data_IF_449632860235
#
_entry.id   IF_449632860235
#
_cell.length_a   1.000
_cell.length_b   1.000
_cell.length_c   1.000
_cell.angle_alpha   90.00
_cell.angle_beta   90.00
_cell.angle_gamma   90.00
#
_symmetry.space_group_name_H-M   'P 1'
#
loop_
_entity.id
_entity.type
_entity.pdbx_description
1 polymer ?
#
# COMPACT_ATOMS: atom_id res chain seq x y z
N UNK A 1 36.38 -15.07 45.54
CA UNK A 1 37.52 -14.15 44.15
C UNK A 1 36.43 -15.02 42.84
N UNK A 2 36.40 -16.41 42.60
CA UNK A 2 36.10 -17.06 41.37
C UNK A 2 34.91 -16.82 40.63
N UNK A 3 33.87 -17.00 41.39
CA UNK A 3 32.52 -16.73 41.17
C UNK A 3 32.18 -15.19 40.82
N UNK A 4 33.33 -13.98 41.08
CA UNK A 4 32.92 -12.85 40.30
C UNK A 4 33.63 -12.35 39.33
N UNK A 5 34.58 -13.39 39.08
CA UNK A 5 35.69 -13.58 37.94
C UNK A 5 34.44 -13.87 36.48
N UNK A 6 34.15 -14.95 37.04
CA UNK A 6 32.70 -16.12 36.14
C UNK A 6 31.84 -14.65 35.64
N UNK A 7 31.56 -14.02 36.56
CA UNK A 7 30.25 -13.13 36.34
C UNK A 7 30.21 -11.89 35.50
N UNK A 8 31.70 -11.62 35.87
CA UNK A 8 31.89 -10.21 34.99
C UNK A 8 32.40 -10.85 33.91
N UNK A 9 33.00 -11.59 33.43
CA UNK A 9 33.17 -12.45 31.97
C UNK A 9 31.70 -12.77 31.39
N UNK A 10 30.70 -13.42 31.97
CA UNK A 10 29.66 -13.67 31.49
C UNK A 10 28.80 -12.23 31.19
N UNK A 11 28.97 -11.00 31.87
CA UNK A 11 28.46 -9.98 31.69
C UNK A 11 29.11 -9.25 30.15
N UNK A 12 30.86 -9.26 30.08
CA UNK A 12 31.38 -8.67 28.76
C UNK A 12 30.46 -9.45 27.83
N UNK A 13 30.31 -10.71 27.85
CA UNK A 13 29.96 -12.00 26.72
C UNK A 13 29.05 -11.33 25.63
N UNK A 14 27.66 -11.46 27.05
CA UNK A 14 26.33 -10.58 26.97
C UNK A 14 26.12 -9.72 26.27
N UNK A 15 27.13 -8.48 26.68
CA UNK A 15 27.50 -6.83 25.87
C UNK A 15 28.06 -6.98 24.65
N UNK A 16 28.93 -8.07 24.35
CA UNK A 16 29.20 -8.36 23.35
C UNK A 16 28.16 -8.74 22.16
N UNK A 17 27.46 -9.88 22.64
CA UNK A 17 26.30 -10.27 21.98
C UNK A 17 25.15 -9.03 21.98
N UNK A 18 24.76 -8.38 22.59
CA UNK A 18 23.96 -7.08 22.33
C UNK A 18 24.42 -6.48 21.45
N UNK A 19 25.70 -6.32 21.19
CA UNK A 19 26.19 -5.29 20.41
C UNK A 19 26.30 -5.83 18.89
N UNK A 20 26.45 -7.22 18.76
CA UNK A 20 26.60 -7.69 17.42
C UNK A 20 24.74 -7.76 17.57
N UNK A 21 24.27 -7.99 17.92
CA UNK A 21 22.55 -8.32 17.93
C UNK A 21 21.84 -6.76 17.23
N UNK A 22 22.80 -5.36 18.02
CA UNK A 22 21.70 -4.25 17.49
C UNK A 22 22.13 -3.96 15.70
N UNK A 23 24.04 -4.45 15.61
CA UNK A 23 24.62 -4.40 14.47
C UNK A 23 23.78 -4.84 13.48
N UNK A 24 23.24 -5.86 13.88
CA UNK A 24 22.67 -6.89 12.90
C UNK A 24 21.03 -6.36 12.67
N UNK A 25 20.11 -6.31 13.54
CA UNK A 25 19.07 -5.11 13.87
C UNK A 25 19.26 -4.28 12.46
N UNK A 26 20.13 -3.52 12.51
CA UNK A 26 20.24 -2.22 11.84
C UNK A 26 21.11 -2.75 10.36
N UNK A 27 21.57 -3.41 10.25
CA UNK A 27 21.80 -4.00 8.83
C UNK A 27 20.57 -4.13 8.28
N UNK A 28 19.16 -5.26 8.55
CA UNK A 28 18.40 -6.02 8.49
C UNK A 28 17.43 -4.62 7.98
N UNK A 29 17.32 -3.51 8.86
CA UNK A 29 16.41 -2.24 8.77
C UNK A 29 16.79 -1.49 7.61
N UNK A 30 18.08 -1.42 7.22
CA UNK A 30 18.56 -1.17 5.86
C UNK A 30 18.41 -1.42 4.87
N UNK A 31 18.85 -2.70 4.84
CA UNK A 31 18.39 -4.16 3.98
C UNK A 31 16.81 -3.49 3.19
N UNK A 32 16.06 -4.22 4.59
CA UNK A 32 15.06 -4.11 3.95
C UNK A 32 14.07 -2.40 3.64
N UNK A 33 14.84 -1.54 4.19
CA UNK A 33 14.04 -0.19 3.79
C UNK A 33 14.69 0.13 2.11
N UNK A 34 15.95 -0.22 1.57
CA UNK A 34 16.51 -0.38 0.60
C UNK A 34 15.64 -1.24 -0.53
N UNK A 35 15.63 -2.36 -0.21
CA UNK A 35 14.08 -3.45 -1.02
C UNK A 35 12.58 -2.66 -1.27
N UNK A 36 12.37 -2.12 -0.10
CA UNK A 36 11.01 -0.78 -0.20
C UNK A 36 10.75 0.13 -1.26
N UNK A 37 12.67 0.68 -1.28
CA UNK A 37 12.38 1.58 -2.14
C UNK A 37 12.54 1.37 -3.93
N UNK A 38 13.00 0.17 -3.95
CA UNK A 38 13.09 -0.90 -5.12
C UNK A 38 11.83 -1.30 -5.85
N UNK A 39 11.14 -1.74 -4.78
CA UNK A 39 9.94 -1.97 -4.99
C UNK A 39 9.20 -0.50 -5.41
N UNK A 40 9.02 0.37 -4.59
CA UNK A 40 8.43 1.95 -5.00
C UNK A 40 8.62 2.25 -6.98
N UNK A 41 10.19 1.74 -7.06
CA UNK A 41 10.41 2.29 -8.57
C UNK A 41 10.29 1.27 -9.38
N UNK A 42 9.58 0.29 -8.85
CA UNK A 42 9.70 -0.83 -10.04
C UNK A 42 8.04 -0.61 -10.41
N UNK A 43 6.94 0.06 -9.31
CA UNK A 43 5.46 0.00 -9.67
C UNK A 43 5.33 1.21 -10.05
N UNK A 44 6.03 2.32 -9.78
CA UNK A 44 6.31 3.43 -10.65
C UNK A 44 6.66 3.69 -12.35
N UNK A 45 7.66 2.13 -12.36
CA UNK A 45 7.83 2.00 -13.76
C UNK A 45 7.09 0.99 -14.75
N UNK A 46 6.30 0.51 -14.07
CA UNK A 46 5.56 -0.50 -14.40
C UNK A 46 4.08 0.22 -14.67
N UNK A 47 3.76 1.40 -13.99
CA UNK A 47 2.48 2.16 -13.89
C UNK A 47 2.89 2.95 -15.46
N UNK A 48 3.78 3.30 -15.79
CA UNK A 48 4.45 4.17 -16.52
C UNK A 48 4.31 3.20 -18.01
N UNK A 49 4.85 2.34 -18.15
CA UNK A 49 4.65 1.09 -19.14
C UNK A 49 3.26 0.77 -19.64
N UNK A 50 2.52 0.73 -18.67
CA UNK A 50 0.79 0.56 -18.61
C UNK A 50 0.14 1.32 -19.58
N UNK A 51 0.23 3.14 -18.43
CA UNK A 51 -0.48 3.60 -19.47
C UNK A 51 0.53 3.65 -20.94
N UNK A 52 1.45 4.03 -21.04
CA UNK A 52 2.01 3.80 -22.54
C UNK A 52 1.83 2.36 -23.86
N UNK A 53 1.04 1.81 -22.86
CA UNK A 53 0.65 0.41 -23.36
C UNK A 53 -0.90 0.54 -23.74
N UNK A 54 -1.37 1.10 -22.97
CA UNK A 54 -2.72 1.65 -23.37
C UNK A 54 -3.25 2.35 -24.14
N UNK A 55 -1.82 3.70 -23.94
CA UNK A 55 -2.14 4.79 -25.09
C UNK A 55 -1.70 3.97 -26.77
N UNK A 56 -0.51 2.75 -27.01
CA UNK A 56 -0.66 3.11 -28.36
C UNK A 56 -1.45 1.30 -28.57
N UNK A 57 -2.47 0.76 -27.45
CA UNK A 57 -3.28 0.07 -27.81
C UNK A 57 -4.59 1.43 -28.19
N UNK A 58 -4.77 2.06 -28.10
CA UNK A 58 -6.23 3.46 -28.17
C UNK A 58 -5.48 3.60 -29.63
N UNK A 59 -4.24 4.09 -29.78
CA UNK A 59 -4.05 4.57 -31.19
C UNK A 59 -3.74 3.47 -32.33
N UNK A 60 -3.86 2.36 -32.06
CA UNK A 60 -4.27 1.19 -32.51
C UNK A 60 -5.61 0.79 -33.21
N UNK A 61 -6.68 0.81 -32.31
CA UNK A 61 -7.93 0.95 -32.52
C UNK A 61 -8.21 2.27 -33.57
N UNK A 62 -7.77 3.20 -33.17
CA UNK A 62 -8.22 4.52 -33.85
C UNK A 62 -7.71 4.40 -35.38
N UNK A 63 -6.71 3.89 -35.48
CA UNK A 63 -6.16 3.78 -37.02
C UNK A 63 -7.35 2.50 -37.62
N UNK A 64 -7.47 1.42 -36.77
CA UNK A 64 -8.30 0.23 -37.65
C UNK A 64 -9.79 0.54 -37.77
N UNK A 65 -10.11 1.13 -37.26
CA UNK A 65 -11.23 2.16 -37.24
C UNK A 65 -11.38 3.08 -38.69
N UNK A 66 -10.21 4.03 -38.88
CA UNK A 66 -10.53 4.75 -39.67
C UNK A 66 -10.46 3.64 -41.23
N UNK A 67 -9.41 2.75 -41.12
CA UNK A 67 -9.47 1.83 -42.63
C UNK A 67 -10.67 0.50 -42.18
N UNK A 68 -11.22 0.61 -41.54
CA UNK A 68 -12.59 -0.08 -41.44
C UNK A 68 -14.02 0.18 -41.90
N UNK A 69 -13.76 1.52 -42.89
CA UNK A 69 -14.92 1.57 -43.43
C UNK A 69 -15.24 1.44 -44.97
N UNK A 70 -16.57 0.44 -45.37
CA UNK A 70 -17.48 1.48 -45.32
C UNK A 70 -18.68 0.71 -44.67
N UNK A 71 -19.77 1.03 -44.05
CA UNK A 71 -21.30 1.08 -44.47
C UNK A 71 -22.16 1.92 -42.98
N UNK A 72 -22.97 2.67 -43.83
CA UNK A 72 -23.95 3.41 -43.15
C UNK A 72 -24.88 2.38 -42.08
N UNK A 73 -24.79 2.14 -41.08
CA UNK A 73 -26.01 1.58 -40.34
C UNK A 73 -27.29 2.57 -40.09
N UNK A 74 -28.18 1.82 -41.50
CA UNK A 74 -29.48 2.84 -40.69
C UNK A 74 -30.10 3.24 -39.21
N UNK A 75 -30.40 4.02 -39.27
CA UNK A 75 -31.26 4.99 -37.82
C UNK A 75 -31.95 3.84 -37.60
N UNK A 76 -32.05 3.03 -36.25
CA UNK A 76 -33.97 2.77 -35.99
C UNK A 76 -34.46 4.05 -35.32
N UNK A 77 -35.52 4.05 -35.93
CA UNK A 77 -36.95 5.32 -35.48
C UNK A 77 -37.12 4.96 -33.93
N UNK A 78 -37.20 5.99 -32.83
CA UNK A 78 -38.72 5.85 -32.22
C UNK A 78 -39.37 4.88 -31.54
N UNK A 79 -39.19 4.71 -30.28
CA UNK A 79 -40.51 5.30 -29.52
C UNK A 79 -40.41 5.17 -27.98
N UNK A 80 -40.60 6.58 -27.26
CA UNK A 80 -41.72 6.70 -25.97
C UNK A 80 -41.15 6.41 -24.69
N UNK A 81 -41.34 7.43 -24.20
CA UNK A 81 -41.54 7.59 -22.34
C UNK A 81 -42.11 6.32 -21.77
N UNK A 82 -41.60 6.12 -20.40
CA UNK A 82 -42.42 6.16 -19.13
C UNK A 82 -41.76 6.24 -18.14
N UNK A 83 -42.03 7.18 -16.90
CA UNK A 83 -41.94 7.89 -15.49
C UNK A 83 -42.06 7.18 -14.23
N UNK A 84 -41.05 6.95 -13.19
CA UNK A 84 -41.75 6.91 -12.02
C UNK A 84 -40.81 7.75 -10.95
N UNK A 85 -41.43 8.37 -9.98
CA UNK A 85 -40.93 8.67 -8.85
C UNK A 85 -40.42 8.69 -7.64
N UNK A 86 -39.88 9.20 -6.88
CA UNK A 86 -39.72 9.37 -4.86
C UNK A 86 -39.88 10.63 -4.69
N UNK A 87 -40.59 10.46 -3.42
CA UNK A 87 -41.13 11.86 -2.94
C UNK A 87 -39.79 11.83 -1.76
N UNK A 88 -39.07 12.69 -1.28
CA UNK A 88 -38.34 13.07 0.07
C UNK A 88 -39.75 13.38 0.90
N UNK A 89 -39.45 12.55 2.54
CA UNK A 89 -40.52 13.22 3.76
C UNK A 89 -39.19 13.33 4.99
N UNK A 90 -40.20 13.91 5.65
CA UNK A 90 -39.57 14.71 6.82
C UNK A 90 -39.10 14.20 7.90
N UNK A 91 -38.25 14.50 9.10
CA UNK A 91 -38.18 15.00 10.09
C UNK A 91 -38.05 14.02 11.31
N UNK A 92 -37.89 14.72 12.44
CA UNK A 92 -36.76 13.61 13.74
C UNK A 92 -37.29 13.54 14.49
N UNK A 93 -36.16 13.21 15.70
CA UNK A 93 -36.41 14.46 17.13
C UNK A 93 -34.76 14.07 17.96
N UNK A 94 -34.23 14.69 18.55
CA UNK A 94 -34.68 15.65 19.80
C UNK A 94 -33.45 15.34 20.85
N UNK A 95 -33.01 16.17 21.93
CA UNK A 95 -32.07 16.79 22.69
C UNK A 95 -32.17 15.99 23.79
N UNK A 96 -31.10 15.58 24.70
CA UNK A 96 -31.01 15.23 26.22
C UNK A 96 -29.86 15.67 26.90
N UNK A 97 -30.26 16.28 27.63
CA UNK A 97 -28.79 16.72 28.35
C UNK A 97 -28.59 15.70 29.06
N UNK A 98 -27.37 15.75 30.36
CA UNK A 98 -27.21 15.17 31.74
C UNK A 98 -26.50 15.96 32.49
N UNK A 99 -26.97 15.77 34.38
CA UNK A 99 -26.72 15.84 35.17
C UNK A 99 -26.90 15.50 36.15
N UNK A 100 -26.60 14.63 36.72
CA UNK A 100 -25.77 15.01 38.24
C UNK A 100 -24.88 13.79 38.83
N UNK A 101 -24.12 13.71 40.25
CA UNK A 101 -23.98 14.66 40.93
C UNK A 101 -22.30 14.67 41.72
N UNK A 102 -21.82 15.26 42.02
CA UNK A 102 -21.20 15.64 43.66
C UNK A 102 -20.02 14.42 43.84
N UNK A 103 -19.03 14.77 44.54
CA UNK A 103 -17.68 14.34 44.58
C UNK A 103 -17.81 13.52 45.91
N UNK A 104 -17.23 12.23 46.64
CA UNK A 104 -16.69 12.04 47.26
C UNK A 104 -15.09 11.04 47.25
N UNK A 105 -14.14 11.01 47.88
CA UNK A 105 -13.13 10.88 47.94
C UNK A 105 -12.55 9.40 47.73
N UNK A 106 -11.55 9.15 46.78
CA UNK A 106 -10.54 7.77 46.70
C UNK A 106 -8.81 8.48 46.76
N UNK A 107 -8.68 7.33 47.02
CA UNK A 107 -7.11 6.82 47.56
C UNK A 107 -5.65 7.71 46.46
N UNK A 108 -4.45 7.69 46.39
CA UNK A 108 -4.04 8.03 45.48
C UNK A 108 -4.12 7.30 44.38
N UNK A 109 -4.53 7.62 43.28
CA UNK A 109 -4.73 7.10 41.98
C UNK A 109 -3.66 6.88 41.31
N UNK A 110 -2.95 5.56 40.97
CA UNK A 110 -2.19 5.78 39.81
C UNK A 110 -2.59 6.61 38.44
N UNK A 111 -1.23 7.56 38.33
CA UNK A 111 -1.54 8.35 37.47
C UNK A 111 -2.16 7.73 36.03
N UNK A 112 -3.53 8.16 36.14
CA UNK A 112 -3.62 7.35 34.62
C UNK A 112 -3.03 7.95 32.98
N UNK A 113 -2.66 9.37 33.10
CA UNK A 113 -1.78 9.71 32.52
C UNK A 113 -0.72 8.87 31.84
N UNK A 114 0.41 8.44 33.28
CA UNK A 114 1.59 7.77 33.24
C UNK A 114 1.13 6.13 33.03
N UNK A 115 -0.15 5.63 32.62
CA UNK A 115 -0.29 4.35 32.45
C UNK A 115 -0.59 4.65 31.07
N UNK A 116 -1.37 5.76 30.55
CA UNK A 116 -1.92 5.53 28.95
C UNK A 116 -0.72 6.25 28.32
N UNK A 117 0.28 6.38 28.80
CA UNK A 117 1.53 7.14 28.11
C UNK A 117 2.17 6.00 27.56
N UNK A 118 1.74 5.26 28.99
CA UNK A 118 2.73 3.74 29.05
C UNK A 118 2.34 2.31 27.93
N UNK A 119 0.64 2.56 28.42
CA UNK A 119 -0.19 1.56 27.19
C UNK A 119 0.01 2.51 26.00
N UNK A 120 -0.04 3.49 25.42
CA UNK A 120 -0.01 3.82 23.85
C UNK A 120 2.08 3.86 23.74
N UNK A 121 2.71 3.79 24.25
CA UNK A 121 4.35 3.36 23.76
C UNK A 121 4.39 2.35 23.90
N UNK A 122 3.82 1.04 24.27
CA UNK A 122 3.66 0.26 24.30
C UNK A 122 3.10 -0.39 22.89
N UNK A 123 1.76 -0.17 22.70
CA UNK A 123 0.97 -0.13 21.77
C UNK A 123 1.08 0.06 20.41
N UNK A 124 2.51 1.95 20.34
CA UNK A 124 2.90 1.80 19.36
C UNK A 124 4.31 1.18 19.05
N UNK A 125 5.47 0.79 20.09
CA UNK A 125 6.08 -0.23 19.58
C UNK A 125 5.73 -1.75 19.19
N UNK A 126 4.56 -1.99 19.75
CA UNK A 126 4.05 -3.46 19.04
C UNK A 126 3.09 -3.04 17.67
N UNK A 127 2.78 -2.42 17.42
CA UNK A 127 2.41 -1.60 15.95
C UNK A 127 3.64 -1.84 14.85
N UNK A 128 4.61 -1.18 15.17
CA UNK A 128 6.03 -0.65 14.89
C UNK A 128 6.34 -2.23 14.35
N UNK A 129 6.78 -3.10 15.39
CA UNK A 129 6.98 -4.31 15.57
C UNK A 129 5.76 -5.22 14.61
N UNK A 130 4.85 -4.97 14.14
CA UNK A 130 4.11 -5.87 13.49
C UNK A 130 3.78 -5.20 12.10
N UNK A 131 4.39 -4.16 11.75
CA UNK A 131 4.69 -3.77 10.58
C UNK A 131 6.33 -4.05 9.95
N UNK A 132 6.58 -4.84 10.40
CA UNK A 132 8.04 -5.72 9.64
C UNK A 132 7.34 -6.68 8.96
N UNK A 133 7.20 -6.04 8.02
CA UNK A 133 7.28 -7.12 6.40
C UNK A 133 8.38 -7.72 6.03
N UNK A 134 8.15 -9.11 6.61
CA UNK A 134 8.85 -10.53 6.08
C UNK A 134 10.22 -10.10 4.86
N UNK A 135 11.63 -9.67 5.16
CA UNK A 135 12.37 -9.57 4.10
C UNK A 135 12.26 -10.45 2.65
N UNK A 136 11.57 -11.96 3.18
CA UNK A 136 11.36 -12.95 2.28
C UNK A 136 10.41 -12.63 1.39
N UNK A 137 9.61 -11.98 1.92
CA UNK A 137 8.17 -12.09 1.32
C UNK A 137 8.40 -10.60 0.19
N UNK A 138 8.84 -9.66 0.67
CA UNK A 138 9.60 -8.58 0.11
C UNK A 138 10.34 -9.01 -1.28
N UNK A 139 11.44 -9.91 -1.33
CA UNK A 139 12.19 -10.63 -2.39
C UNK A 139 11.60 -11.02 -3.35
N UNK A 140 10.46 -11.66 -2.88
CA UNK A 140 9.57 -12.46 -3.72
C UNK A 140 8.78 -11.40 -4.51
N UNK A 141 8.05 -10.84 -3.68
CA UNK A 141 7.19 -9.65 -4.26
C UNK A 141 8.18 -8.80 -5.35
N UNK A 142 9.14 -8.42 -5.27
CA UNK A 142 9.85 -7.58 -5.89
C UNK A 142 10.57 -8.53 -7.29
N UNK A 143 10.37 -9.94 -7.12
CA UNK A 143 11.05 -10.71 -8.07
C UNK A 143 9.90 -10.81 -9.15
N UNK A 144 8.71 -10.32 -8.71
CA UNK A 144 7.14 -11.01 -9.39
C UNK A 144 7.27 -9.40 -10.47
N UNK A 145 7.06 -8.50 -9.49
CA UNK A 145 7.41 -6.92 -10.49
C UNK A 145 8.08 -7.03 -11.37
N UNK A 146 9.93 -7.33 -10.85
CA UNK A 146 11.06 -7.44 -12.14
C UNK A 146 10.05 -8.51 -13.85
N UNK A 147 9.50 -9.45 -13.22
CA UNK A 147 9.40 -10.40 -14.29
C UNK A 147 8.07 -9.95 -14.73
N UNK A 148 7.25 -9.32 -14.32
CA UNK A 148 6.13 -7.83 -15.07
C UNK A 148 6.35 -7.16 -15.79
N UNK A 149 7.57 -6.26 -15.29
CA UNK A 149 8.27 -5.30 -16.34
C UNK A 149 8.36 -5.53 -17.58
N UNK A 150 9.04 -7.00 -17.46
CA UNK A 150 9.66 -7.26 -18.56
C UNK A 150 8.54 -7.79 -19.52
N UNK A 151 7.55 -8.57 -19.20
CA UNK A 151 6.50 -9.12 -20.17
C UNK A 151 5.91 -7.78 -20.81
N UNK A 152 5.66 -6.53 -19.85
CA UNK A 152 5.13 -5.29 -20.61
C UNK A 152 6.13 -4.57 -21.33
N UNK A 153 7.21 -4.75 -20.74
CA UNK A 153 8.36 -4.41 -21.83
C UNK A 153 8.28 -4.87 -23.32
N UNK A 154 7.98 -6.04 -23.20
CA UNK A 154 7.51 -6.57 -24.84
C UNK A 154 6.28 -6.84 -25.20
N UNK A 155 5.48 -6.74 -24.34
CA UNK A 155 4.27 -6.11 -25.22
C UNK A 155 3.92 -4.73 -25.60
N UNK A 156 4.54 -4.13 -25.07
CA UNK A 156 4.66 -2.63 -25.34
C UNK A 156 5.61 -2.28 -26.97
N UNK A 157 6.54 -3.39 -27.46
CA UNK A 157 7.36 -3.69 -28.19
C UNK A 157 6.55 -3.52 -29.26
N UNK A 158 6.12 -5.21 -28.82
CA UNK A 158 4.95 -5.96 -30.20
C UNK A 158 3.78 -4.62 -30.66
N UNK A 159 3.46 -4.10 -29.69
CA UNK A 159 2.13 -2.90 -30.29
C UNK A 159 2.56 -1.84 -31.27
N UNK A 160 3.94 -1.19 -30.21
CA UNK A 160 5.27 -0.51 -31.65
C UNK A 160 5.27 -0.96 -32.81
N UNK A 161 5.54 -2.25 -32.90
CA UNK A 161 6.14 -2.53 -34.19
C UNK A 161 4.24 -3.03 -34.85
N UNK A 162 3.22 -3.19 -34.51
CA UNK A 162 1.95 -3.22 -34.87
C UNK A 162 1.53 -1.90 -35.65
N UNK A 163 1.75 -0.86 -34.71
CA UNK A 163 1.51 0.36 -35.24
C UNK A 163 2.31 1.01 -36.18
N UNK A 164 3.16 0.49 -36.27
CA UNK A 164 4.11 0.84 -37.32
C UNK A 164 3.86 0.39 -38.84
N UNK A 165 3.37 -0.82 -39.03
CA UNK A 165 2.97 -1.79 -39.61
C UNK A 165 1.72 -1.34 -40.04
N UNK A 166 0.83 -0.75 -39.61
CA UNK A 166 -0.56 -0.15 -39.97
C UNK A 166 -0.37 1.04 -40.74
N UNK A 167 0.75 1.86 -40.19
CA UNK A 167 1.14 3.34 -40.48
C UNK A 167 1.41 3.21 -42.09
N UNK A 168 2.30 2.17 -42.29
CA UNK A 168 2.82 1.56 -43.72
C UNK A 168 1.58 1.29 -44.77
N UNK A 169 0.56 0.81 -44.30
CA UNK A 169 -0.53 0.03 -45.61
C UNK A 169 -1.02 1.29 -45.62
#
# INVERSE_FOLDING_TARGET
>A
MHNRKIKLEQIVENESKMAQIKQQETKIEKETAEKKAQQIILEEKIAKLNFEIEFLQEELNKLNEKQSQPKPLQTPTSSTLQTSESNASSTPPQDVTPTPPNSEQQPPQPNPEAEKLKKQIKDKQKEELLQKEDPLKLEEDITKLVQKLAQLDQEKNLLKQKLNNYKRT
#
